data_IF_910942924409
#
_entry.id   IF_910942924409
#
_cell.length_a   1.000
_cell.length_b   1.000
_cell.length_c   1.000
_cell.angle_alpha   90.00
_cell.angle_beta   90.00
_cell.angle_gamma   90.00
#
_symmetry.space_group_name_H-M   'P 1'
#
loop_
_entity.id
_entity.type
_entity.pdbx_description
1 polymer ?
#
# COMPACT_ATOMS: atom_id res chain seq x y z
N UNK A 1 12.49 -17.28 60.62
CA UNK A 1 13.19 -18.00 59.34
C UNK A 1 12.60 -18.17 58.40
N UNK A 2 12.10 -17.44 57.40
CA UNK A 2 11.40 -17.38 56.76
C UNK A 2 11.73 -17.81 55.45
N UNK A 3 10.90 -18.47 54.43
CA UNK A 3 11.06 -19.58 53.50
C UNK A 3 10.24 -18.56 52.31
N UNK A 4 10.91 -17.65 51.34
CA UNK A 4 9.95 -16.81 50.25
C UNK A 4 10.11 -17.89 49.67
N UNK A 5 9.11 -18.15 48.96
CA UNK A 5 8.71 -18.96 47.57
C UNK A 5 7.87 -18.40 46.35
N UNK A 6 8.72 -17.88 45.29
CA UNK A 6 8.19 -16.34 44.45
C UNK A 6 6.82 -17.26 43.60
N UNK A 7 5.81 -16.50 42.97
CA UNK A 7 4.93 -17.05 42.39
C UNK A 7 5.85 -16.77 40.77
N UNK A 8 5.95 -18.02 40.16
CA UNK A 8 6.47 -17.60 38.34
C UNK A 8 5.12 -17.67 37.98
N UNK A 9 5.12 -15.96 37.33
CA UNK A 9 4.77 -15.31 36.35
C UNK A 9 4.77 -16.14 34.98
N UNK A 10 4.31 -16.80 34.64
CA UNK A 10 4.29 -17.11 33.28
C UNK A 10 3.13 -16.99 32.50
N UNK A 11 3.11 -15.33 31.93
CA UNK A 11 1.88 -14.89 31.22
C UNK A 11 2.11 -15.46 29.93
N UNK A 12 1.20 -16.96 29.90
CA UNK A 12 1.04 -16.87 28.13
C UNK A 12 0.50 -15.75 27.47
N UNK A 13 1.13 -14.44 26.84
CA UNK A 13 0.89 -14.13 26.00
C UNK A 13 0.70 -14.61 24.42
N UNK A 14 -0.62 -15.85 25.04
CA UNK A 14 -1.38 -16.26 23.51
C UNK A 14 -2.70 -15.68 23.71
N UNK A 15 -2.55 -14.24 23.03
CA UNK A 15 -3.99 -13.52 22.14
C UNK A 15 -4.58 -14.54 21.60
N UNK A 16 -4.91 -15.75 21.96
CA UNK A 16 -5.97 -16.41 21.46
C UNK A 16 -6.58 -15.98 20.30
N UNK A 17 -6.56 -15.84 19.23
CA UNK A 17 -7.03 -15.32 17.75
C UNK A 17 -8.47 -16.14 17.65
N UNK A 18 -9.12 -15.82 18.71
CA UNK A 18 -10.82 -16.08 18.31
C UNK A 18 -11.20 -14.84 18.27
N UNK A 19 -10.69 -14.39 16.85
CA UNK A 19 -11.41 -13.64 16.33
C UNK A 19 -12.19 -13.55 15.24
N UNK A 20 -13.54 -14.18 15.11
CA UNK A 20 -14.66 -14.67 14.78
C UNK A 20 -14.93 -13.77 12.72
N UNK A 21 -13.43 -13.18 12.54
CA UNK A 21 -13.72 -12.55 11.84
C UNK A 21 -13.42 -10.92 12.08
N UNK A 22 -12.83 -10.53 11.15
CA UNK A 22 -12.52 -9.18 11.10
C UNK A 22 -12.14 -8.39 9.62
N UNK A 23 -13.19 -8.61 8.75
CA UNK A 23 -12.30 -7.93 7.21
C UNK A 23 -13.02 -7.00 7.50
N UNK A 24 -11.73 -5.73 7.61
CA UNK A 24 -11.37 -4.62 7.84
C UNK A 24 -11.21 -4.07 6.03
N UNK A 25 -12.30 -3.82 5.31
CA UNK A 25 -11.73 -3.28 3.83
C UNK A 25 -11.67 -1.79 4.41
N UNK A 26 -10.36 -1.34 3.97
CA UNK A 26 -9.75 0.02 4.34
C UNK A 26 -9.59 1.05 2.98
N UNK A 27 -10.34 1.89 3.23
CA UNK A 27 -10.06 2.99 2.66
C UNK A 27 -8.87 3.92 2.64
N UNK A 28 -7.69 3.93 1.64
CA UNK A 28 -6.50 4.85 2.14
C UNK A 28 -6.65 6.13 0.99
N UNK A 29 -7.06 7.19 1.32
CA UNK A 29 -7.20 8.37 0.93
C UNK A 29 -6.12 9.11 0.66
N UNK A 30 -5.98 9.60 -0.33
CA UNK A 30 -4.48 10.67 -0.86
C UNK A 30 -4.42 11.57 -1.87
N UNK A 31 -3.90 12.46 -1.25
CA UNK A 31 -4.45 13.78 -1.46
C UNK A 31 -2.66 14.96 -1.74
N UNK A 32 -2.61 15.55 -2.28
CA UNK A 32 -1.21 16.09 -2.55
C UNK A 32 0.69 16.00 -2.47
N UNK A 33 1.33 16.24 -2.58
CA UNK A 33 2.62 15.87 -2.04
C UNK A 33 2.48 14.42 -1.26
N UNK A 34 3.12 13.25 -1.67
CA UNK A 34 2.81 12.25 -0.37
C UNK A 34 5.00 12.20 -0.17
N UNK A 35 5.23 12.32 1.17
CA UNK A 35 6.57 11.10 1.26
C UNK A 35 6.57 10.11 2.17
N UNK A 36 7.47 8.89 1.82
CA UNK A 36 7.32 7.84 2.68
C UNK A 36 9.00 7.21 3.10
N UNK A 37 8.80 6.82 3.82
CA UNK A 37 10.10 5.94 4.45
C UNK A 37 10.20 4.73 3.99
N UNK A 38 11.47 4.11 3.54
CA UNK A 38 11.49 2.73 2.77
C UNK A 38 12.23 2.21 3.27
N UNK A 39 12.42 1.29 4.18
CA UNK A 39 12.94 0.43 5.24
C UNK A 39 13.49 -1.15 4.76
N UNK A 40 14.95 -2.06 4.54
CA UNK A 40 14.74 -3.12 4.17
C UNK A 40 15.43 -4.02 5.18
N UNK A 41 15.32 -5.10 5.46
CA UNK A 41 15.05 -5.90 6.64
C UNK A 41 15.69 -7.32 5.80
N UNK A 42 16.58 -8.08 6.06
CA UNK A 42 17.47 -9.13 6.17
C UNK A 42 17.64 -9.48 4.44
N UNK A 43 18.54 -8.71 3.47
CA UNK A 43 18.55 -8.08 2.15
C UNK A 43 19.58 -9.18 1.63
N UNK A 44 18.95 -10.15 0.67
CA UNK A 44 19.38 -11.30 0.20
C UNK A 44 19.74 -12.52 0.19
N UNK A 45 18.36 -12.82 1.76
CA UNK A 45 18.21 -13.88 2.44
C UNK A 45 16.82 -14.37 2.15
N UNK A 46 16.52 -15.62 2.16
CA UNK A 46 14.97 -15.82 1.84
C UNK A 46 13.91 -15.14 2.74
N UNK A 47 14.35 -14.10 3.83
CA UNK A 47 13.78 -13.59 4.39
C UNK A 47 13.56 -12.59 4.12
N UNK A 48 13.94 -11.73 3.38
CA UNK A 48 14.58 -10.12 2.42
C UNK A 48 12.98 -9.67 3.05
N UNK A 49 13.12 -8.67 2.73
CA UNK A 49 11.49 -7.69 3.40
C UNK A 49 12.08 -5.68 3.07
N UNK A 50 11.10 -5.39 2.40
CA UNK A 50 11.05 -4.12 1.89
C UNK A 50 9.58 -3.77 2.76
N UNK A 51 9.43 -1.91 3.60
CA UNK A 51 8.84 -1.72 4.40
C UNK A 51 8.81 -0.34 3.94
N UNK A 52 7.46 0.00 3.51
CA UNK A 52 6.99 1.34 3.31
C UNK A 52 6.40 2.12 3.70
N UNK A 53 6.49 2.94 4.42
CA UNK A 53 5.35 4.20 5.78
C UNK A 53 5.07 5.28 5.52
N UNK A 54 4.17 5.25 4.69
CA UNK A 54 2.96 5.95 4.09
C UNK A 54 1.91 7.18 5.05
N UNK A 55 2.34 7.88 5.70
CA UNK A 55 1.85 8.62 6.71
C UNK A 55 1.25 7.65 7.74
N UNK A 56 0.31 7.32 8.00
CA UNK A 56 -0.22 5.94 8.55
C UNK A 56 -0.53 4.50 7.99
N UNK A 57 -0.06 4.43 7.31
CA UNK A 57 -0.35 3.14 6.41
C UNK A 57 1.44 2.61 6.23
N UNK A 58 1.60 1.49 6.93
CA UNK A 58 2.56 0.37 6.89
C UNK A 58 2.58 -0.47 5.84
N UNK A 59 3.15 -1.14 5.16
CA UNK A 59 3.02 -1.86 3.94
C UNK A 59 4.54 -2.58 3.88
N UNK A 60 4.60 -3.74 4.34
CA UNK A 60 5.84 -4.70 3.99
C UNK A 60 5.06 -5.51 2.33
N UNK A 61 6.56 -5.91 2.03
CA UNK A 61 6.23 -6.69 0.59
C UNK A 61 7.48 -7.71 1.22
N UNK A 62 7.08 -9.15 0.77
CA UNK A 62 7.98 -10.12 0.96
C UNK A 62 8.94 -10.34 -0.27
N UNK A 63 8.08 -10.49 -1.38
CA UNK A 63 9.13 -10.21 -2.50
C UNK A 63 8.95 -9.36 -3.57
N UNK A 64 9.60 -9.27 -4.89
CA UNK A 64 10.21 -8.00 -5.38
C UNK A 64 8.90 -8.52 -6.57
N UNK A 65 7.78 -9.69 -7.17
CA UNK A 65 6.40 -9.85 -7.10
C UNK A 65 5.46 -8.93 -6.62
N UNK A 66 5.19 -8.80 -5.04
CA UNK A 66 4.52 -8.24 -4.74
C UNK A 66 4.85 -7.00 -4.87
N UNK A 67 5.98 -6.22 -4.68
CA UNK A 67 6.06 -4.58 -5.11
C UNK A 67 5.36 -4.52 -6.30
N UNK A 68 6.11 -5.01 -7.24
CA UNK A 68 5.32 -4.76 -8.93
C UNK A 68 3.75 -4.79 -8.82
N UNK A 69 3.21 -5.95 -8.32
CA UNK A 69 2.18 -6.08 -8.35
C UNK A 69 1.34 -4.40 -7.77
N UNK A 70 1.55 -4.42 -7.02
CA UNK A 70 0.92 -2.66 -5.87
C UNK A 70 1.77 -1.82 -6.76
N UNK A 71 2.67 -1.91 -7.23
CA UNK A 71 2.79 -0.56 -8.43
C UNK A 71 2.19 -0.48 -9.58
N UNK A 72 2.01 -1.84 -10.24
CA UNK A 72 1.00 -1.69 -11.72
C UNK A 72 -0.54 -1.63 -11.03
N UNK A 73 -0.94 -1.92 -9.91
CA UNK A 73 -2.06 -1.59 -9.85
C UNK A 73 -2.23 0.21 -9.63
N UNK A 74 -1.53 0.55 -8.69
CA UNK A 74 -1.79 1.82 -9.09
C UNK A 74 -1.21 2.89 -10.20
N UNK A 75 -0.51 2.13 -11.10
CA UNK A 75 -0.28 2.57 -12.04
C UNK A 75 -1.47 2.45 -13.06
N UNK A 76 -2.07 1.47 -13.40
CA UNK A 76 -3.41 1.59 -13.79
C UNK A 76 -4.38 2.71 -13.84
N UNK A 77 -4.13 3.20 -12.57
CA UNK A 77 -5.03 4.67 -12.44
C UNK A 77 -4.51 5.74 -13.35
N UNK A 78 -3.37 5.48 -14.12
CA UNK A 78 -2.86 6.70 -15.23
C UNK A 78 -3.75 6.69 -15.90
N UNK A 79 -5.13 5.71 -16.15
CA UNK A 79 -6.30 6.17 -17.63
C UNK A 79 -6.99 7.06 -17.48
N UNK A 80 -6.72 7.62 -15.99
CA UNK A 80 -8.25 8.60 -15.43
C UNK A 80 -7.63 10.17 -15.03
N UNK A 81 -6.74 9.76 -14.79
CA UNK A 81 -5.69 11.24 -14.18
C UNK A 81 -6.28 12.10 -14.71
N UNK A 82 -5.90 12.25 -16.07
CA UNK A 82 -6.34 13.97 -16.74
C UNK A 82 -7.18 14.30 -16.54
N UNK A 83 -8.52 14.09 -16.18
CA UNK A 83 -9.49 14.69 -15.54
C UNK A 83 -9.56 14.80 -13.82
N UNK A 84 -8.35 14.85 -12.97
CA UNK A 84 -8.35 15.18 -11.67
C UNK A 84 -7.64 16.54 -11.56
N UNK A 85 -8.24 16.93 -10.55
CA UNK A 85 -7.93 18.58 -9.67
C UNK A 85 -6.04 17.79 -10.02
N UNK A 86 -5.10 18.73 -10.37
CA UNK A 86 -3.54 18.93 -10.35
C UNK A 86 -3.19 18.75 -8.97
N UNK A 87 -3.52 19.69 -7.99
CA UNK A 87 -3.79 19.29 -6.06
C UNK A 87 -4.58 20.13 -5.58
N UNK A 88 -4.70 19.04 -4.31
CA UNK A 88 -5.78 19.19 -3.17
C UNK A 88 -4.90 19.69 -1.87
N UNK A 89 -5.03 20.47 -1.62
CA UNK A 89 -4.11 21.05 0.20
C UNK A 89 -3.73 19.88 1.21
N UNK A 90 -3.23 19.61 1.11
CA UNK A 90 -3.33 18.20 2.60
C UNK A 90 -3.32 19.04 3.91
N UNK A 91 -4.40 18.79 4.67
CA UNK A 91 -4.66 19.32 5.73
C UNK A 91 -4.28 17.74 6.48
N UNK A 92 -3.28 17.57 7.01
CA UNK A 92 -3.10 16.48 8.00
C UNK A 92 -3.51 16.87 9.61
N UNK A 93 -4.21 15.78 10.01
CA UNK A 93 -4.35 15.88 11.14
C UNK A 93 -3.46 15.08 11.66
N UNK A 94 -2.85 14.98 12.89
CA UNK A 94 -1.85 14.37 13.29
C UNK A 94 -2.32 13.38 14.29
N UNK A 95 -3.18 13.64 14.49
CA UNK A 95 -3.96 12.80 16.33
C UNK A 95 -5.13 11.81 15.97
N UNK A 96 -5.68 12.04 14.86
CA UNK A 96 -7.39 11.56 14.26
C UNK A 96 -6.96 10.43 13.61
N UNK A 97 -5.85 9.59 13.20
CA UNK A 97 -5.71 8.73 11.38
C UNK A 97 -5.15 7.45 12.42
N UNK A 98 -5.89 5.99 11.98
CA UNK A 98 -5.87 4.95 12.63
C UNK A 98 -4.67 4.51 11.81
N UNK A 99 -3.63 3.74 12.33
CA UNK A 99 -2.15 3.25 11.83
C UNK A 99 -2.76 1.68 11.13
N UNK A 100 -2.36 1.76 10.08
CA UNK A 100 -2.76 0.24 9.24
C UNK A 100 -1.74 -0.42 8.60
N UNK A 101 -1.61 -1.52 9.18
CA UNK A 101 -0.40 -2.34 8.63
C UNK A 101 -0.31 -3.82 7.60
N UNK A 102 0.22 -3.31 6.72
CA UNK A 102 -0.44 -4.28 5.30
C UNK A 102 0.82 -5.16 4.91
N UNK A 103 0.60 -6.82 4.84
CA UNK A 103 1.36 -7.22 4.59
C UNK A 103 1.21 -7.93 3.42
N UNK A 104 1.92 -7.42 2.04
CA UNK A 104 1.74 -8.53 0.16
C UNK A 104 3.01 -9.17 0.80
N UNK A 105 2.90 -10.06 0.73
CA UNK A 105 3.13 -11.84 0.54
C UNK A 105 3.34 -12.08 -0.83
N UNK A 106 2.12 -12.18 -1.89
CA UNK A 106 1.89 -12.51 -3.58
C UNK A 106 1.47 -11.20 -4.31
N UNK A 107 1.56 -11.15 -4.93
CA UNK A 107 1.47 -9.86 -6.12
C UNK A 107 -0.34 -9.82 -6.37
N UNK A 108 -1.09 -8.46 -6.06
CA UNK A 108 -2.50 -8.59 -5.39
C UNK A 108 -2.82 -8.64 -6.63
N UNK A 109 -4.26 -8.85 -6.98
CA UNK A 109 -5.53 -8.56 -7.88
C UNK A 109 -5.30 -6.88 -7.49
N UNK A 110 -5.55 -6.60 -8.61
CA UNK A 110 -6.11 -4.86 -8.88
C UNK A 110 -7.32 -4.43 -10.12
N UNK A 111 -7.76 -3.48 -9.68
CA UNK A 111 -8.65 -3.03 -10.78
C UNK A 111 -9.09 -1.46 -10.21
N UNK A 112 -8.44 -0.64 -11.18
CA UNK A 112 -8.71 0.62 -11.29
C UNK A 112 -10.07 1.33 -11.52
N UNK A 113 -10.64 2.16 -11.22
CA UNK A 113 -12.37 2.65 -11.16
C UNK A 113 -12.29 3.92 -11.10
N UNK A 114 -12.72 4.69 -12.21
CA UNK A 114 -12.89 6.10 -11.97
C UNK A 114 -14.49 6.30 -11.51
N UNK A 115 -14.19 7.46 -10.43
CA UNK A 115 -15.46 7.96 -9.48
C UNK A 115 -15.50 9.00 -9.87
N UNK A 116 -16.76 9.62 -9.77
CA UNK A 116 -16.96 11.11 -9.51
C UNK A 116 -18.47 11.50 -9.18
N UNK A 117 -18.31 12.55 -8.37
CA UNK A 117 -19.54 13.41 -7.89
C UNK A 117 -19.34 14.55 -7.58
N UNK A 118 -21.36 15.24 -8.24
CA UNK A 118 -21.38 16.20 -7.83
C UNK A 118 -21.56 16.74 -6.77
N UNK A 119 -20.70 18.28 -6.49
CA UNK A 119 -21.21 18.49 -4.98
C UNK A 119 -22.64 19.21 -4.83
N UNK A 120 -23.34 18.94 -3.06
CA UNK A 120 -24.53 18.70 -2.99
C UNK A 120 -24.53 20.36 -3.50
N UNK A 121 -24.20 21.69 -3.46
CA UNK A 121 -24.42 22.94 -3.65
C UNK A 121 -24.20 22.82 -5.74
N UNK A 122 -24.04 21.71 -6.19
CA UNK A 122 -24.42 21.51 -7.50
C UNK A 122 -23.53 22.45 -8.62
N UNK A 123 -21.94 22.81 -7.95
CA UNK A 123 -21.52 24.09 -8.61
C UNK A 123 -20.53 23.00 -9.16
N UNK A 124 -19.78 21.87 -8.39
CA UNK A 124 -18.24 21.15 -8.77
C UNK A 124 -18.67 20.04 -9.53
N UNK A 125 -17.72 18.90 -10.15
CA UNK A 125 -17.69 17.55 -10.23
C UNK A 125 -16.44 17.12 -9.46
N UNK A 126 -16.27 16.79 -8.46
CA UNK A 126 -15.12 15.86 -7.68
C UNK A 126 -15.24 14.76 -8.57
N UNK A 127 -13.77 14.26 -9.02
CA UNK A 127 -13.43 13.38 -9.39
C UNK A 127 -11.93 13.02 -9.41
N UNK A 128 -12.78 11.21 -9.09
CA UNK A 128 -11.04 10.54 -7.86
C UNK A 128 -11.41 9.38 -9.13
N UNK A 129 -10.00 8.10 -8.54
CA UNK A 129 -10.05 7.01 -8.63
C UNK A 129 -9.43 6.00 -7.46
N UNK A 130 -10.44 5.26 -7.40
CA UNK A 130 -9.94 4.28 -6.80
C UNK A 130 -9.56 2.85 -6.93
N UNK A 131 -8.09 2.49 -6.56
CA UNK A 131 -7.81 1.71 -7.02
C UNK A 131 -8.09 -0.02 -5.48
N UNK A 132 -8.65 -0.54 -6.27
CA UNK A 132 -9.28 -1.99 -5.52
C UNK A 132 -7.75 -2.74 -5.40
N UNK A 133 -7.25 -3.16 -4.64
CA UNK A 133 -6.15 -3.95 -4.36
C UNK A 133 -5.86 -4.98 -2.77
N UNK A 134 -6.46 -6.11 -2.91
CA UNK A 134 -6.77 -7.22 -1.66
C UNK A 134 -7.11 -6.30 -0.74
N UNK A 135 -6.86 -6.12 0.44
CA UNK A 135 -7.53 -5.23 1.66
C UNK A 135 -7.47 -4.02 1.67
N UNK A 136 -6.90 -3.26 0.64
CA UNK A 136 -6.83 -1.43 0.59
C UNK A 136 -7.56 -1.68 -0.52
N UNK A 137 -8.66 -0.08 -0.45
CA UNK A 137 -9.03 0.74 -1.90
C UNK A 137 -8.40 2.16 -1.66
N UNK A 138 -7.39 2.18 -2.09
CA UNK A 138 -6.68 3.58 -2.58
C UNK A 138 -7.16 4.45 -3.17
N UNK A 139 -7.98 5.92 -2.87
CA UNK A 139 -9.40 6.56 -3.45
C UNK A 139 -7.94 8.10 -3.61
N UNK A 140 -7.67 8.09 -4.88
CA UNK A 140 -6.41 8.92 -5.30
C UNK A 140 -7.15 10.75 -5.72
N UNK A 141 -7.01 11.45 -5.54
CA UNK A 141 -8.45 12.85 -5.67
C UNK A 141 -7.47 13.51 -6.30
N UNK A 142 -5.45 14.11 -6.66
CA UNK A 142 -5.20 14.87 -7.28
C UNK A 142 -4.07 13.97 -7.86
N UNK A 143 -3.64 14.71 -9.07
CA UNK A 143 -2.82 13.87 -10.03
C UNK A 143 -1.43 14.23 -9.73
N UNK A 144 -0.86 15.41 -8.44
CA UNK A 144 0.45 15.43 -7.46
C UNK A 144 0.09 14.00 -6.44
N UNK A 145 -0.48 13.54 -5.63
CA UNK A 145 -0.85 12.60 -5.20
C UNK A 145 -0.72 11.20 -5.88
N UNK A 146 -0.99 11.01 -7.66
CA UNK A 146 -0.75 10.37 -7.90
C UNK A 146 0.68 10.23 -8.18
N UNK A 147 1.47 11.35 -8.59
CA UNK A 147 2.33 11.15 -9.02
C UNK A 147 3.76 10.78 -8.05
N UNK A 148 3.29 11.41 -6.63
CA UNK A 148 4.46 11.55 -5.61
C UNK A 148 3.94 9.36 -4.92
N UNK A 149 3.05 8.78 -5.28
CA UNK A 149 2.46 7.66 -4.41
C UNK A 149 3.20 6.60 -5.75
N UNK A 150 3.05 7.36 -7.27
CA UNK A 150 3.77 6.27 -7.84
C UNK A 150 5.06 5.82 -8.04
N UNK A 151 5.64 7.33 -7.53
CA UNK A 151 7.95 7.85 -7.61
C UNK A 151 7.76 7.00 -6.54
N UNK A 152 7.25 7.04 -4.80
CA UNK A 152 7.18 6.28 -3.96
C UNK A 152 7.72 4.67 -4.32
N UNK A 153 6.42 4.31 -5.35
CA UNK A 153 6.57 3.02 -4.75
C UNK A 153 7.18 2.15 -6.29
N UNK A 154 7.68 3.24 -7.43
CA UNK A 154 8.81 2.86 -8.39
C UNK A 154 10.48 2.83 -7.00
N UNK A 155 10.85 3.99 -6.13
CA UNK A 155 11.40 3.13 -5.60
C UNK A 155 11.66 2.22 -4.55
N UNK A 156 10.43 1.83 -4.05
CA UNK A 156 9.97 0.23 -3.31
C UNK A 156 10.48 -0.79 -4.21
N UNK A 157 9.56 -1.03 -5.29
CA UNK A 157 9.68 -1.75 -6.72
C UNK A 157 11.32 -1.82 -7.01
N UNK A 158 12.23 -0.85 -7.04
CA UNK A 158 14.06 -0.98 -7.42
C UNK A 158 14.57 -1.38 -5.97
N UNK A 159 14.29 -0.77 -5.12
CA UNK A 159 14.72 -1.25 -4.12
C UNK A 159 14.68 -3.12 -3.80
N UNK A 160 13.13 -3.23 -3.76
CA UNK A 160 12.77 -4.93 -3.48
C UNK A 160 13.29 -6.16 -4.82
N UNK A 161 13.60 -5.19 -6.03
CA UNK A 161 14.70 -6.14 -6.90
C UNK A 161 15.92 -6.28 -7.34
N UNK A 162 16.52 -5.73 -6.03
CA UNK A 162 18.10 -5.63 -5.67
C UNK A 162 18.01 -6.60 -4.40
N UNK A 163 17.14 -6.45 -3.21
CA UNK A 163 17.05 -6.66 -1.96
C UNK A 163 16.49 -8.89 -2.00
N UNK A 164 15.29 -8.62 -2.88
CA UNK A 164 15.01 -9.96 -3.02
C UNK A 164 15.49 -10.75 -3.64
N UNK A 165 15.18 -12.34 -3.52
CA UNK A 165 15.73 -12.95 -4.26
C UNK A 165 14.81 -13.77 -6.04
N UNK A 166 13.73 -13.22 -5.87
CA UNK A 166 13.01 -13.39 -6.99
C UNK A 166 13.17 -12.06 -8.01
N UNK A 167 13.98 -10.87 -7.30
CA UNK A 167 13.91 -9.32 -8.00
C UNK A 167 14.37 -9.44 -9.32
N UNK A 168 15.31 -10.26 -10.10
CA UNK A 168 15.84 -10.59 -11.17
C UNK A 168 14.46 -11.11 -12.31
N UNK A 169 13.46 -11.60 -11.73
CA UNK A 169 12.46 -11.99 -12.32
C UNK A 169 11.37 -10.57 -12.94
N UNK A 170 11.93 -9.95 -11.81
CA UNK A 170 10.66 -8.52 -11.57
C UNK A 170 11.26 -7.65 -11.74
N UNK A 171 12.39 -7.17 -13.01
CA UNK A 171 12.73 -5.74 -13.26
C UNK A 171 12.08 -4.92 -14.32
N UNK A 172 11.03 -5.46 -14.51
CA UNK A 172 10.22 -4.53 -15.30
C UNK A 172 9.28 -3.76 -15.02
N UNK A 173 9.65 -2.15 -15.57
CA UNK A 173 8.99 -1.29 -14.68
C UNK A 173 7.59 -0.83 -14.92
N UNK A 174 7.02 -0.96 -14.00
CA UNK A 174 5.36 -1.29 -14.46
C UNK A 174 4.72 0.38 -14.91
N UNK A 175 5.47 0.93 -14.82
CA UNK A 175 4.93 2.28 -14.88
C UNK A 175 5.46 3.26 -17.10
N UNK A 176 5.84 1.93 -16.86
CA UNK A 176 6.36 2.15 -18.73
C UNK A 176 5.30 2.16 -19.24
N UNK A 177 5.20 2.64 -20.50
CA UNK A 177 4.04 2.68 -21.44
C UNK A 177 4.15 1.22 -22.28
N UNK A 178 5.38 0.45 -22.42
CA UNK A 178 5.30 -0.66 -23.26
C UNK A 178 5.17 -1.90 -22.09
N UNK A 179 5.10 -1.58 -21.05
CA UNK A 179 4.63 -2.46 -20.24
C UNK A 179 3.32 -3.49 -20.09
N UNK A 180 3.69 -4.64 -20.19
CA UNK A 180 2.15 -5.50 -20.47
C UNK A 180 2.35 -6.40 -19.12
N UNK A 181 1.37 -6.30 -18.28
CA UNK A 181 1.37 -7.24 -17.14
C UNK A 181 1.30 -8.90 -17.35
N UNK A 182 2.39 -9.38 -16.39
CA UNK A 182 1.81 -10.89 -16.73
C UNK A 182 0.49 -11.03 -16.58
N UNK A 183 -0.21 -11.60 -17.40
CA UNK A 183 -1.66 -12.53 -17.52
C UNK A 183 -1.67 -13.17 -15.80
N UNK A 184 -2.71 -12.82 -15.12
CA UNK A 184 -2.91 -14.32 -13.82
C UNK A 184 -4.41 -14.06 -14.13
N UNK A 185 -3.80 -16.12 -14.88
CA UNK A 185 -4.98 -16.34 -14.38
C UNK A 185 -6.44 -16.43 -14.05
N UNK A 186 -7.07 -15.95 -14.33
CA UNK A 186 -8.59 -15.86 -13.52
C UNK A 186 -8.84 -17.31 -12.69
N UNK A 187 -9.08 -17.18 -11.56
CA UNK A 187 -9.29 -18.36 -11.01
C UNK A 187 -10.70 -18.09 -10.30
#
# INVERSE_FOLDING_TARGET
MTKLTTPKLTTPSILSADATGLIAHTYVRVRGAQTAQIDVYNARTPHARVTMTLGTVLMTFWSASAAQGVLEGISAARATIGRMPADISTNADPYGQPTIAVDWTSRPSYAAIPQSRVTPDQRHTLRWTEVHMGPLTWQILDRAAFHALTRILRDVHTTATVVCLDGSKHLADPTADDYVPAQQPLQ
#
